data_IF_396909547809
#
_entry.id   IF_396909547809
#
_cell.length_a   1.000
_cell.length_b   1.000
_cell.length_c   1.000
_cell.angle_alpha   90.00
_cell.angle_beta   90.00
_cell.angle_gamma   90.00
#
_symmetry.space_group_name_H-M   'P 1'
#
loop_
_entity.id
_entity.type
_entity.pdbx_description
1 polymer ?
#
# COMPACT_ATOMS: atom_id res chain seq x y z
N UNK A 1 -10.98 19.56 -29.94
CA UNK A 1 -11.79 19.05 -30.00
C UNK A 1 -11.99 18.31 -29.15
N UNK A 2 -12.90 18.05 -28.00
CA UNK A 2 -13.27 17.24 -27.00
C UNK A 2 -13.88 16.10 -27.48
N UNK A 3 -12.82 14.74 -27.43
CA UNK A 3 -13.76 13.25 -27.87
C UNK A 3 -14.43 13.05 -26.15
N UNK A 4 -15.31 13.48 -25.90
CA UNK A 4 -16.82 12.53 -25.68
C UNK A 4 -16.34 10.80 -25.61
N UNK A 5 -15.92 10.47 -24.80
CA UNK A 5 -16.18 8.79 -24.75
C UNK A 5 -16.85 8.33 -23.75
N UNK A 6 -18.64 8.72 -23.42
CA UNK A 6 -19.28 8.04 -22.59
C UNK A 6 -19.56 6.46 -24.09
N UNK A 7 -19.25 5.58 -23.88
CA UNK A 7 -19.51 4.57 -24.28
C UNK A 7 -19.38 3.15 -22.90
N UNK A 8 -20.54 3.53 -22.45
CA UNK A 8 -20.93 2.00 -21.74
C UNK A 8 -21.97 1.03 -22.48
N UNK A 9 -20.36 0.28 -23.01
CA UNK A 9 -20.25 -0.93 -23.31
C UNK A 9 -20.94 -1.42 -22.46
N UNK A 10 -22.66 -1.78 -22.67
CA UNK A 10 -23.73 -2.89 -21.67
C UNK A 10 -22.96 -4.35 -22.52
N UNK A 11 -22.06 -5.18 -21.51
CA UNK A 11 -21.56 -6.54 -21.68
C UNK A 11 -23.26 -7.02 -22.71
N UNK A 12 -23.55 -7.35 -23.38
CA UNK A 12 -24.57 -8.54 -23.33
C UNK A 12 -23.86 -10.06 -22.85
N UNK A 13 -24.29 -9.67 -22.05
CA UNK A 13 -24.29 -11.53 -21.25
C UNK A 13 -24.57 -12.98 -21.66
N UNK A 14 -24.22 -13.27 -23.09
CA UNK A 14 -24.63 -14.47 -23.54
C UNK A 14 -24.86 -15.52 -22.47
N UNK A 15 -25.87 -15.64 -22.43
CA UNK A 15 -26.48 -16.49 -21.24
C UNK A 15 -25.78 -18.24 -21.03
N UNK A 16 -24.44 -18.10 -20.41
CA UNK A 16 -24.13 -19.32 -20.09
C UNK A 16 -24.77 -19.86 -18.66
N UNK A 17 -24.67 -20.82 -18.83
CA UNK A 17 -26.03 -21.74 -17.92
C UNK A 17 -25.02 -21.62 -16.31
N UNK A 18 -23.85 -20.96 -16.16
CA UNK A 18 -22.54 -20.50 -15.21
C UNK A 18 -22.70 -18.83 -15.05
N UNK A 19 -23.33 -18.52 -14.06
CA UNK A 19 -23.04 -17.35 -13.94
C UNK A 19 -21.85 -16.99 -13.10
N UNK A 20 -20.62 -16.89 -14.18
CA UNK A 20 -19.63 -15.88 -13.29
C UNK A 20 -19.78 -14.72 -12.19
N UNK A 21 -19.74 -14.50 -11.21
CA UNK A 21 -19.65 -13.58 -10.33
C UNK A 21 -18.72 -12.20 -10.65
N UNK A 22 -18.96 -10.72 -10.63
CA UNK A 22 -18.36 -9.96 -10.96
C UNK A 22 -16.94 -9.72 -10.64
N UNK A 23 -16.60 -10.51 -9.27
CA UNK A 23 -14.88 -10.34 -8.77
C UNK A 23 -14.22 -11.19 -9.35
N UNK A 24 -14.99 -12.50 -10.21
CA UNK A 24 -13.91 -13.61 -10.88
C UNK A 24 -13.96 -12.75 -11.98
N UNK A 25 -14.52 -12.29 -12.56
CA UNK A 25 -14.23 -11.70 -13.99
C UNK A 25 -13.12 -10.28 -13.87
N UNK A 26 -13.40 -9.71 -12.71
CA UNK A 26 -12.84 -8.27 -12.59
C UNK A 26 -10.85 -9.17 -12.41
N UNK A 27 -10.73 -10.38 -11.93
CA UNK A 27 -9.83 -10.70 -11.79
C UNK A 27 -9.13 -11.17 -13.15
N UNK A 28 -9.89 -11.87 -14.22
CA UNK A 28 -9.97 -11.80 -15.57
C UNK A 28 -9.43 -10.73 -16.28
N UNK A 29 -9.74 -9.78 -16.39
CA UNK A 29 -9.07 -8.35 -16.77
C UNK A 29 -8.40 -7.32 -15.79
N UNK A 30 -8.04 -6.50 -16.38
CA UNK A 30 -6.96 -5.15 -16.02
C UNK A 30 -7.75 -4.92 -14.82
N UNK A 31 -7.03 -4.23 -13.73
CA UNK A 31 -7.23 -3.78 -12.43
C UNK A 31 -7.85 -2.43 -12.83
N UNK A 32 -9.24 -2.37 -12.06
CA UNK A 32 -9.82 -0.80 -12.15
C UNK A 32 -9.03 -0.03 -11.33
N UNK A 33 -9.74 1.15 -11.52
CA UNK A 33 -8.81 2.80 -11.29
C UNK A 33 -10.17 3.51 -10.76
N UNK A 34 -10.31 4.11 -9.60
CA UNK A 34 -10.92 5.16 -9.47
C UNK A 34 -10.76 6.39 -9.80
N UNK A 35 -11.64 7.87 -10.35
CA UNK A 35 -11.00 8.69 -10.41
C UNK A 35 -10.51 9.73 -9.91
N UNK A 36 -9.86 10.80 -10.08
CA UNK A 36 -9.03 11.22 -9.00
C UNK A 36 -9.88 12.47 -8.71
N UNK A 37 -10.67 13.19 -7.52
CA UNK A 37 -11.90 14.25 -7.28
C UNK A 37 -10.42 15.64 -7.05
N UNK A 38 -10.07 15.69 -6.21
CA UNK A 38 -9.42 16.95 -5.84
C UNK A 38 -7.93 16.88 -5.97
N UNK A 39 -7.13 15.50 -6.03
CA UNK A 39 -5.85 15.70 -6.77
C UNK A 39 -4.67 16.35 -5.50
N UNK A 40 -5.32 15.49 -4.45
CA UNK A 40 -4.22 15.38 -3.12
C UNK A 40 -3.44 14.63 -2.95
N UNK A 41 -2.43 14.62 -2.98
CA UNK A 41 -1.59 13.72 -2.72
C UNK A 41 -1.20 13.06 -1.54
N UNK A 42 -1.61 11.81 -1.27
CA UNK A 42 -1.80 11.52 0.51
C UNK A 42 -0.51 10.39 0.67
N UNK A 43 -0.10 9.65 -0.27
CA UNK A 43 1.14 8.95 0.14
C UNK A 43 1.88 8.57 -1.26
N UNK A 44 3.13 8.07 -1.49
CA UNK A 44 3.91 7.94 -2.19
C UNK A 44 4.00 6.15 -1.92
N UNK A 45 3.96 5.05 -2.88
CA UNK A 45 4.66 4.03 -2.60
C UNK A 45 5.62 4.01 -3.52
N UNK A 46 6.84 3.48 -3.25
CA UNK A 46 8.09 3.02 -4.14
C UNK A 46 8.10 1.75 -4.26
N UNK A 47 8.18 0.76 -4.83
CA UNK A 47 8.56 -0.73 -5.18
C UNK A 47 10.06 -0.44 -5.59
N UNK A 48 10.63 -1.73 -5.54
CA UNK A 48 12.18 -1.79 -5.69
C UNK A 48 12.40 -3.33 -5.93
N UNK A 49 12.84 -3.88 -7.18
CA UNK A 49 13.01 -5.24 -7.20
C UNK A 49 14.32 -5.26 -8.19
N UNK A 50 15.29 -6.56 -7.80
CA UNK A 50 15.53 -7.21 -8.86
C UNK A 50 15.42 -7.81 -10.39
N UNK A 51 13.72 -8.41 -9.84
CA UNK A 51 13.07 -8.50 -11.56
C UNK A 51 11.67 -7.87 -11.26
N UNK A 52 11.42 -8.15 -12.74
CA UNK A 52 10.31 -7.20 -13.25
C UNK A 52 8.92 -7.90 -12.80
N UNK A 53 8.97 -9.75 -13.00
CA UNK A 53 7.47 -10.20 -12.67
C UNK A 53 7.09 -10.12 -11.76
N UNK A 54 7.95 -10.60 -10.66
CA UNK A 54 7.02 -10.32 -8.86
C UNK A 54 6.33 -8.73 -8.47
N UNK A 55 7.36 -7.89 -9.37
CA UNK A 55 7.10 -6.37 -9.04
C UNK A 55 6.15 -5.92 -9.73
N UNK A 56 6.12 -6.60 -11.04
CA UNK A 56 4.73 -6.19 -11.66
C UNK A 56 3.22 -6.71 -11.24
N UNK A 57 3.27 -7.99 -11.06
CA UNK A 57 2.08 -9.17 -10.26
C UNK A 57 1.62 -8.03 -8.64
N UNK A 58 2.95 -7.53 -7.77
CA UNK A 58 2.91 -7.22 -7.13
C UNK A 58 2.04 -5.98 -7.06
N UNK A 59 2.78 -4.41 -7.96
CA UNK A 59 2.03 -4.00 -8.13
C UNK A 59 -0.07 -3.66 -8.59
N UNK A 60 0.23 -4.47 -9.34
CA UNK A 60 -1.48 -4.92 -9.98
C UNK A 60 -1.85 -5.26 -8.75
N UNK A 61 -1.73 -6.20 -8.34
CA UNK A 61 -2.23 -6.45 -6.78
C UNK A 61 -2.86 -5.44 -5.74
N UNK A 62 -1.51 -4.63 -5.38
CA UNK A 62 -1.86 -3.14 -5.04
C UNK A 62 -2.64 -2.09 -5.43
N UNK A 63 -2.95 -2.07 -6.78
CA UNK A 63 -4.05 -1.68 -7.94
C UNK A 63 -5.28 -2.06 -7.07
N UNK A 64 -5.67 -3.42 -7.18
CA UNK A 64 -6.65 -4.55 -6.67
C UNK A 64 -7.29 -3.90 -5.87
N UNK A 65 -6.44 -3.97 -4.59
CA UNK A 65 -6.68 -3.85 -3.34
C UNK A 65 -7.09 -2.31 -3.19
N UNK A 66 -6.64 -1.59 -4.01
CA UNK A 66 -6.68 -0.30 -3.54
C UNK A 66 -8.43 0.07 -4.18
N UNK A 67 -8.77 -0.09 -5.31
CA UNK A 67 -9.97 -0.17 -5.70
C UNK A 67 -11.28 -0.39 -5.24
N UNK A 68 -10.75 -1.44 -4.23
CA UNK A 68 -11.73 -1.81 -2.79
C UNK A 68 -11.91 -1.06 -1.64
N UNK A 69 -10.83 -0.54 -1.93
CA UNK A 69 -10.92 0.59 -0.37
C UNK A 69 -11.28 1.75 -0.75
N UNK A 70 -11.86 2.49 -2.15
CA UNK A 70 -12.16 3.17 -2.41
C UNK A 70 -11.04 4.49 -2.92
N UNK A 71 -10.00 3.62 -2.76
CA UNK A 71 -8.86 4.84 -3.34
C UNK A 71 -8.42 5.02 -4.33
N UNK A 72 -8.20 6.08 -4.84
CA UNK A 72 -7.61 6.36 -6.52
C UNK A 72 -6.36 6.54 -6.54
N UNK A 73 -5.73 5.36 -6.91
CA UNK A 73 -4.45 4.94 -6.95
C UNK A 73 -3.77 5.18 -8.47
N UNK A 74 -3.13 6.00 -8.40
CA UNK A 74 -2.33 6.22 -10.17
C UNK A 74 -1.79 5.00 -9.75
N UNK A 75 -1.53 4.30 -10.87
CA UNK A 75 -0.63 3.18 -11.75
C UNK A 75 0.63 2.97 -11.17
N UNK A 76 1.18 1.70 -11.97
CA UNK A 76 2.41 1.50 -11.93
C UNK A 76 3.62 2.22 -12.47
N UNK A 77 3.57 3.79 -12.20
CA UNK A 77 4.63 4.38 -13.11
C UNK A 77 6.58 3.97 -12.86
N UNK A 78 6.80 3.47 -14.20
CA UNK A 78 7.82 3.03 -14.24
C UNK A 78 9.00 4.43 -13.82
N UNK A 79 10.28 4.11 -12.83
CA UNK A 79 11.07 4.76 -12.29
C UNK A 79 12.21 4.27 -13.42
N UNK A 80 13.64 5.72 -13.58
CA UNK A 80 14.60 4.62 -14.36
C UNK A 80 15.50 3.45 -13.27
N UNK A 81 15.62 2.46 -14.12
CA UNK A 81 16.43 1.27 -13.54
C UNK A 81 17.69 1.85 -13.13
N UNK A 82 18.26 1.55 -11.63
CA UNK A 82 19.75 1.50 -11.42
C UNK A 82 20.02 0.37 -12.05
N UNK A 83 21.70 0.64 -12.72
CA UNK A 83 22.43 -0.33 -13.10
C UNK A 83 23.91 0.16 -12.74
N UNK A 84 24.02 -1.62 -11.62
CA UNK A 84 25.62 -1.49 -10.57
C UNK A 84 26.10 -2.09 -11.51
N UNK A 85 27.50 -2.27 -11.77
CA UNK A 85 28.53 -2.75 -13.15
C UNK A 85 29.77 -2.87 -11.72
N UNK A 86 30.18 -4.09 -11.86
CA UNK A 86 31.28 -4.58 -11.02
C UNK A 86 32.58 -5.15 -12.04
N UNK A 87 32.99 -5.56 -11.86
CA UNK A 87 34.08 -6.22 -12.72
C UNK A 87 35.21 -6.36 -12.03
N UNK A 88 35.55 -8.00 -12.33
CA UNK A 88 36.20 -9.24 -11.01
C UNK A 88 37.00 -10.25 -12.10
N UNK A 89 38.29 -10.09 -11.50
CA UNK A 89 38.99 -10.92 -12.02
C UNK A 89 38.64 -12.36 -12.06
N UNK A 90 38.61 -13.17 -13.36
CA UNK A 90 37.72 -14.41 -13.20
C UNK A 90 38.60 -15.54 -12.71
N UNK A 91 39.78 -15.11 -12.18
CA UNK A 91 40.87 -16.27 -11.50
C UNK A 91 40.91 -16.20 -10.06
N UNK A 92 40.92 -16.65 -9.44
CA UNK A 92 41.33 -16.26 -8.04
C UNK A 92 42.94 -15.64 -7.05
N UNK A 93 43.88 -15.82 -8.65
CA UNK A 93 45.10 -15.70 -8.50
C UNK A 93 46.26 -15.42 -9.72
N UNK A 94 46.71 -14.20 -10.19
CA UNK A 94 47.45 -13.77 -10.95
C UNK A 94 47.11 -13.16 -12.03
N UNK A 95 45.98 -14.13 -12.90
CA UNK A 95 45.11 -13.79 -14.35
C UNK A 95 44.87 -12.38 -14.47
N UNK A 96 45.37 -11.45 -14.36
CA UNK A 96 44.22 -9.77 -14.40
C UNK A 96 43.69 -9.17 -15.96
N UNK A 97 44.40 -10.11 -16.76
CA UNK A 97 43.59 -10.18 -18.40
C UNK A 97 42.66 -10.54 -18.64
N UNK A 98 42.17 -11.82 -17.67
CA UNK A 98 40.83 -12.50 -17.74
C UNK A 98 40.08 -11.68 -16.12
N UNK A 99 39.16 -10.37 -16.95
CA UNK A 99 38.25 -9.95 -16.10
C UNK A 99 36.46 -10.51 -16.45
N UNK A 100 35.33 -10.32 -15.51
CA UNK A 100 34.25 -10.71 -15.96
C UNK A 100 33.47 -9.57 -15.44
N UNK A 101 32.61 -9.17 -16.27
CA UNK A 101 31.33 -7.84 -15.82
C UNK A 101 30.25 -8.39 -15.05
N UNK A 102 30.12 -7.96 -14.39
CA UNK A 102 28.68 -8.35 -13.33
C UNK A 102 27.78 -7.46 -13.24
N UNK A 103 26.86 -7.28 -13.67
CA UNK A 103 25.60 -6.18 -13.04
C UNK A 103 24.83 -6.66 -12.50
N UNK A 104 23.99 -5.57 -11.41
CA UNK A 104 22.60 -5.84 -10.98
C UNK A 104 21.57 -4.30 -11.32
N UNK A 105 20.47 -4.72 -11.73
CA UNK A 105 19.48 -3.65 -12.07
C UNK A 105 18.62 -3.62 -11.01
N UNK A 106 18.26 -2.49 -10.68
CA UNK A 106 17.18 -2.71 -9.47
C UNK A 106 16.00 -1.38 -9.93
N UNK A 107 15.00 -2.43 -10.50
CA UNK A 107 13.74 -1.91 -11.06
C UNK A 107 12.97 -1.24 -10.38
N UNK A 108 12.76 -0.03 -10.25
CA UNK A 108 11.41 0.78 -9.35
C UNK A 108 10.30 1.07 -10.23
N UNK A 109 8.94 0.91 -9.59
CA UNK A 109 8.12 1.38 -9.75
C UNK A 109 7.38 2.11 -8.74
N UNK A 110 6.92 3.65 -9.30
CA UNK A 110 5.80 4.43 -7.92
C UNK A 110 3.96 4.32 -8.24
N UNK A 111 3.74 3.90 -7.04
CA UNK A 111 2.37 4.16 -7.04
C UNK A 111 1.88 5.23 -6.04
N UNK A 112 0.95 6.21 -6.86
CA UNK A 112 0.74 7.16 -6.03
C UNK A 112 -1.42 6.95 -5.28
N UNK A 113 -1.41 7.46 -3.73
CA UNK A 113 -2.67 7.31 -3.61
C UNK A 113 -2.93 8.77 -3.25
N UNK A 114 -4.31 8.95 -3.89
CA UNK A 114 -4.88 10.56 -3.92
C UNK A 114 -5.93 10.67 -3.16
N UNK A 115 -6.26 11.36 -2.40
CA UNK A 115 -8.06 11.97 -2.17
C UNK A 115 -8.01 10.85 -0.74
N UNK A 116 -7.84 10.32 0.08
CA UNK A 116 -7.83 9.57 1.02
C UNK A 116 -8.04 9.58 2.60
N UNK A 117 -8.93 9.10 3.24
CA UNK A 117 -8.45 9.15 4.86
C UNK A 117 -7.25 8.41 5.07
N UNK A 118 -6.65 8.78 6.08
CA UNK A 118 -5.37 8.24 6.97
C UNK A 118 -5.55 6.99 6.94
N UNK A 119 -6.75 6.87 7.44
CA UNK A 119 -6.68 5.01 8.65
C UNK A 119 -7.17 4.27 7.19
N UNK A 120 -7.79 4.33 6.12
CA UNK A 120 -8.48 3.77 5.03
C UNK A 120 -7.11 3.57 4.44
N UNK A 121 -5.90 4.19 4.33
CA UNK A 121 -4.68 4.26 3.62
C UNK A 121 -3.83 3.45 4.63
N UNK A 122 -3.93 3.51 5.87
CA UNK A 122 -3.28 2.46 6.60
C UNK A 122 -3.10 1.01 6.82
N UNK A 123 -4.81 0.98 6.47
CA UNK A 123 -5.26 -0.28 5.96
C UNK A 123 -4.59 -1.08 5.06
N UNK A 124 -4.93 -0.33 4.15
CA UNK A 124 -4.18 -0.57 2.71
C UNK A 124 -2.62 -1.00 2.83
N UNK A 125 -1.77 -0.65 3.69
CA UNK A 125 -0.40 -0.34 3.60
C UNK A 125 -0.17 -1.40 4.17
N UNK A 126 -0.81 -2.17 5.68
CA UNK A 126 -0.99 -3.25 6.47
C UNK A 126 -1.33 -4.09 5.87
N UNK A 127 -2.24 -4.30 4.78
CA UNK A 127 -2.75 -5.29 4.18
C UNK A 127 -1.84 -5.46 2.69
N UNK A 128 -1.44 -5.10 2.72
CA UNK A 128 -0.07 -4.76 1.25
C UNK A 128 1.09 -5.36 1.88
N UNK A 129 1.74 -5.23 3.28
CA UNK A 129 2.77 -5.67 3.94
C UNK A 129 2.41 -7.16 4.17
N UNK A 130 1.26 -7.35 4.56
CA UNK A 130 0.91 -8.65 4.80
C UNK A 130 1.05 -9.78 3.77
N UNK A 131 0.36 -9.47 3.21
CA UNK A 131 0.68 -10.32 1.25
C UNK A 131 1.59 -9.85 0.65
N UNK A 132 2.93 -9.42 1.23
CA UNK A 132 3.51 -8.61 0.23
C UNK A 132 4.57 -10.04 -0.68
N UNK A 133 5.10 -9.87 -1.76
CA UNK A 133 5.32 -10.51 -2.54
C UNK A 133 7.25 -10.85 -2.58
N UNK A 134 7.54 -11.97 -2.44
CA UNK A 134 9.46 -12.21 -2.43
C UNK A 134 9.92 -11.58 -3.68
N UNK A 135 11.32 -10.58 -3.10
CA UNK A 135 11.98 -9.67 -3.78
C UNK A 135 11.89 -8.47 -4.40
N UNK A 136 10.33 -8.08 -3.80
CA UNK A 136 9.96 -6.77 -3.87
C UNK A 136 10.24 -6.11 -2.31
N UNK A 137 11.11 -5.04 -2.65
CA UNK A 137 11.38 -4.21 -1.27
C UNK A 137 10.13 -3.19 -1.42
N UNK A 138 9.51 -2.50 -0.22
CA UNK A 138 8.71 -1.67 -0.30
C UNK A 138 8.88 -0.15 0.62
N UNK A 139 9.08 0.91 0.09
CA UNK A 139 8.99 2.66 0.96
C UNK A 139 7.87 3.31 0.46
N UNK A 140 7.61 3.80 1.42
CA UNK A 140 6.57 4.39 1.51
C UNK A 140 6.64 6.10 1.93
N UNK A 141 6.26 7.38 1.29
CA UNK A 141 6.36 8.33 1.97
C UNK A 141 4.68 9.06 1.94
N UNK A 142 4.19 9.46 3.26
CA UNK A 142 2.84 9.43 3.69
C UNK A 142 3.17 11.30 3.50
N UNK A 143 2.23 12.13 3.58
CA UNK A 143 1.99 13.50 3.31
C UNK A 143 0.90 13.89 4.20
N UNK A 144 1.11 14.19 5.25
CA UNK A 144 -0.06 14.99 6.35
C UNK A 144 -0.13 16.56 5.30
N UNK A 145 -1.23 16.97 5.33
CA UNK A 145 -1.65 18.56 5.63
C UNK A 145 -1.98 18.74 6.84
N UNK A 146 -0.55 19.78 7.53
CA UNK A 146 -1.31 20.47 8.98
C UNK A 146 -1.11 22.17 9.16
N UNK A 147 -2.17 22.15 9.94
CA UNK A 147 -1.42 23.96 10.00
C UNK A 147 -0.56 24.79 10.25
N UNK A 148 -0.09 26.07 10.34
CA UNK A 148 1.09 26.04 10.55
C UNK A 148 1.37 26.37 12.15
N UNK A 149 0.46 26.66 12.60
CA UNK A 149 0.51 26.98 14.44
C UNK A 149 -0.17 25.35 14.83
N UNK A 150 0.80 24.76 15.58
CA UNK A 150 0.13 23.22 16.43
C UNK A 150 0.28 23.68 17.93
N UNK A 151 -0.41 23.64 18.67
CA UNK A 151 -0.76 23.87 19.84
C UNK A 151 -0.65 22.19 20.49
N UNK A 152 0.36 21.75 21.53
CA UNK A 152 0.18 20.56 21.61
C UNK A 152 -0.41 20.40 23.59
N UNK A 153 -0.46 21.69 24.10
CA UNK A 153 -0.51 22.18 25.45
C UNK A 153 -1.81 21.39 26.17
N UNK A 154 -2.94 21.27 25.52
CA UNK A 154 -4.22 20.47 25.37
C UNK A 154 -3.39 18.65 25.48
N UNK A 155 -2.39 18.03 25.36
CA UNK A 155 -2.37 16.56 25.58
C UNK A 155 -3.09 15.50 26.24
N UNK A 156 -3.69 15.69 27.70
CA UNK A 156 -4.55 14.80 27.83
C UNK A 156 -6.15 14.41 27.59
N UNK A 157 -6.33 15.72 26.90
CA UNK A 157 -7.87 15.47 26.38
C UNK A 157 -7.68 15.27 24.96
N UNK A 158 -6.80 15.48 24.32
CA UNK A 158 -6.48 15.09 22.83
C UNK A 158 -6.07 13.70 22.55
N UNK A 159 -5.42 12.78 23.46
CA UNK A 159 -5.09 11.59 23.86
C UNK A 159 -6.65 11.18 24.24
N UNK A 160 -7.34 11.16 24.94
CA UNK A 160 -8.14 10.16 25.26
C UNK A 160 -9.43 10.51 24.24
N UNK A 161 -9.49 11.74 23.64
CA UNK A 161 -10.04 11.19 21.86
C UNK A 161 -8.98 10.36 21.09
N UNK A 162 -8.02 10.25 20.89
CA UNK A 162 -7.58 9.13 20.01
C UNK A 162 -7.69 8.23 20.58
N UNK A 163 -7.75 7.45 21.78
CA UNK A 163 -7.60 6.14 22.32
C UNK A 163 -9.19 5.83 22.22
N UNK A 164 -10.16 7.10 22.38
CA UNK A 164 -11.58 6.08 21.59
C UNK A 164 -11.75 6.25 20.20
N UNK A 165 -11.11 6.65 19.58
CA UNK A 165 -11.22 6.66 18.25
C UNK A 165 -9.85 5.29 17.67
N UNK A 166 -8.85 5.02 18.39
CA UNK A 166 -8.63 3.31 18.19
C UNK A 166 -9.29 2.84 18.40
N UNK A 167 -10.47 2.76 19.77
CA UNK A 167 -11.19 1.73 20.09
C UNK A 167 -12.29 1.09 19.06
N UNK A 168 -12.93 2.41 18.44
CA UNK A 168 -14.05 2.46 17.61
C UNK A 168 -13.09 1.50 15.83
N UNK A 169 -11.81 2.14 15.68
CA UNK A 169 -11.60 1.57 14.56
C UNK A 169 -11.42 0.09 14.47
N UNK A 170 -10.88 -0.54 15.90
CA UNK A 170 -10.68 -2.23 16.13
C UNK A 170 -11.83 -2.75 16.84
N UNK A 171 -13.20 -2.07 17.02
CA UNK A 171 -14.30 -2.66 17.10
C UNK A 171 -14.70 -4.37 16.31
N UNK A 172 -14.67 -5.42 16.83
CA UNK A 172 -15.62 -6.28 16.42
C UNK A 172 -16.44 -6.28 16.02
N UNK A 173 -16.96 -6.17 14.66
CA UNK A 173 -18.22 -6.62 14.27
C UNK A 173 -19.24 -7.46 14.74
N UNK A 174 -19.94 -8.69 13.81
CA UNK A 174 -20.11 -9.83 13.94
C UNK A 174 -18.96 -10.91 14.01
N UNK A 175 -18.57 -11.59 15.09
CA UNK A 175 -17.90 -12.68 14.92
C UNK A 175 -17.82 -13.97 14.24
N UNK A 176 -18.03 -13.40 12.72
CA UNK A 176 -18.33 -14.54 11.81
C UNK A 176 -16.85 -14.89 12.02
N UNK A 177 -16.02 -16.16 12.91
CA UNK A 177 -14.56 -16.52 12.58
C UNK A 177 -13.90 -15.44 11.63
N UNK A 178 -13.86 -14.73 12.49
CA UNK A 178 -12.65 -13.62 11.62
C UNK A 178 -11.31 -13.81 11.78
N UNK A 179 -10.38 -13.09 11.15
CA UNK A 179 -8.69 -13.50 11.87
C UNK A 179 -8.25 -12.47 12.76
N UNK A 180 -8.36 -13.29 13.50
CA UNK A 180 -7.57 -12.72 14.96
C UNK A 180 -6.14 -12.38 14.97
N UNK A 181 -5.86 -11.66 15.87
CA UNK A 181 -4.65 -11.25 15.59
C UNK A 181 -4.15 -11.15 17.45
N UNK A 182 -3.40 -12.31 18.14
CA UNK A 182 -3.54 -12.14 19.63
C UNK A 182 -2.79 -10.41 20.05
N UNK A 183 -1.61 -10.45 19.10
CA UNK A 183 -1.08 -9.13 19.29
C UNK A 183 -1.36 -8.43 19.11
N UNK A 184 -2.27 -8.16 18.65
CA UNK A 184 -3.69 -6.70 18.09
C UNK A 184 -4.47 -6.76 19.37
N UNK A 185 -4.99 -7.76 19.80
CA UNK A 185 -6.04 -7.87 21.43
C UNK A 185 -4.86 -7.85 22.19
N UNK A 186 -3.77 -7.81 22.61
CA UNK A 186 -2.54 -7.45 23.16
C UNK A 186 -2.18 -5.99 23.65
N UNK A 187 -2.17 -5.28 22.36
CA UNK A 187 -1.96 -3.91 22.03
C UNK A 187 -3.56 -2.95 22.34
N UNK A 188 -4.33 -3.61 22.16
CA UNK A 188 -5.44 -2.94 22.90
C UNK A 188 -5.99 -3.06 24.05
N UNK A 189 -5.51 -4.25 24.50
CA UNK A 189 -6.03 -4.13 26.52
C UNK A 189 -4.50 -3.06 26.92
N UNK A 190 -3.68 -3.48 26.23
CA UNK A 190 -2.11 -2.34 26.95
C UNK A 190 -2.74 -1.03 26.43
N UNK A 191 -3.41 -0.38 25.34
CA UNK A 191 -3.81 1.31 25.33
C UNK A 191 -5.12 1.05 26.27
N UNK A 192 -6.01 0.39 26.37
CA UNK A 192 -6.63 0.65 27.78
C UNK A 192 -6.49 0.43 29.12
N UNK A 193 -5.24 -0.32 29.38
CA UNK A 193 -4.68 -0.28 30.69
C UNK A 193 -4.87 0.88 31.64
N UNK A 194 -5.26 1.14 33.23
CA UNK A 194 -5.06 2.02 33.53
C UNK A 194 -3.84 2.77 33.68
N UNK A 195 -2.24 1.50 33.13
CA UNK A 195 -1.47 2.09 34.09
C UNK A 195 -0.99 3.06 32.53
N UNK A 196 -1.27 3.20 31.30
CA UNK A 196 -1.32 3.83 30.18
C UNK A 196 -1.86 5.02 30.23
N UNK A 197 -2.89 5.41 31.26
CA UNK A 197 -3.43 6.30 31.70
C UNK A 197 -2.89 7.17 32.31
N UNK A 198 -1.80 6.63 33.42
CA UNK A 198 -1.47 7.26 34.35
C UNK A 198 -0.15 8.07 33.93
N UNK A 199 0.49 7.46 33.07
CA UNK A 199 1.53 7.84 32.24
C UNK A 199 1.21 9.13 31.55
N UNK A 200 0.17 9.42 30.77
CA UNK A 200 -0.35 10.43 30.44
C UNK A 200 -0.29 12.02 31.56
N UNK A 201 -0.84 11.75 32.23
CA UNK A 201 -0.77 12.59 33.78
C UNK A 201 0.83 13.11 34.59
N UNK A 202 1.35 12.34 34.03
CA UNK A 202 2.64 12.85 34.68
C UNK A 202 3.49 14.08 34.17
N UNK A 203 3.27 14.34 33.11
CA UNK A 203 3.45 15.06 32.28
C UNK A 203 3.01 16.51 32.27
#
# INVERSE_FOLDING_TARGET
>A
MLRNTSTLRSFIRTQSTRPYPVNVEAVYYSPLKLPIKYGDLVADIQLRSYDNENLDFYSDFILRTGYYLGIPLTGPKPLPTRRERWTVIKSPFVHAKSKENFERHTHKRLIRAWDTNPEVLQLLISYITKHSMAGVGMKCNFFQKSEISVNFDSEANDIEKSLSNVSDLYSLGNDDKVQSSAVGEKVLELLNSPDFKKHLEKK
#
